data_IF_480714853651
#
_entry.id   IF_480714853651
#
_cell.length_a   1.000
_cell.length_b   1.000
_cell.length_c   1.000
_cell.angle_alpha   90.00
_cell.angle_beta   90.00
_cell.angle_gamma   90.00
#
_symmetry.space_group_name_H-M   'P 1'
#
loop_
_entity.id
_entity.type
_entity.pdbx_description
1 polymer ?
#
# COMPACT_ATOMS: atom_id res chain seq x y z
N UNK A 1 -28.71 -32.94 -5.41
CA UNK A 1 -27.65 -32.22 -4.07
C UNK A 1 -26.07 -32.68 -4.30
N UNK A 2 -25.66 -32.04 -4.78
CA UNK A 2 -24.26 -32.67 -5.16
C UNK A 2 -23.33 -31.76 -4.35
N UNK A 3 -22.53 -32.44 -3.36
CA UNK A 3 -22.10 -32.30 -2.33
C UNK A 3 -20.58 -30.87 -2.84
N UNK A 4 -20.90 -29.77 -2.99
CA UNK A 4 -19.74 -28.41 -2.89
C UNK A 4 -18.69 -28.42 -1.94
N UNK A 5 -17.78 -29.88 -2.50
CA UNK A 5 -16.74 -29.63 -2.17
C UNK A 5 -15.81 -28.09 -2.12
N UNK A 6 -15.85 -28.12 -0.93
CA UNK A 6 -14.97 -26.72 -0.37
C UNK A 6 -13.60 -26.74 -1.48
N UNK A 7 -13.17 -26.00 -2.20
CA UNK A 7 -11.60 -25.73 -2.61
C UNK A 7 -10.88 -24.92 -1.79
N UNK A 8 -9.81 -25.74 -1.36
CA UNK A 8 -8.84 -24.89 -0.18
C UNK A 8 -7.71 -24.23 -1.13
N UNK A 9 -7.76 -22.59 -1.00
CA UNK A 9 -6.75 -21.73 -1.26
C UNK A 9 -5.73 -21.71 -0.31
N UNK A 10 -4.00 -22.16 -0.86
CA UNK A 10 -3.07 -21.91 0.71
C UNK A 10 -2.21 -21.21 0.03
N UNK A 11 -1.98 -20.59 -1.64
CA UNK A 11 -1.40 -19.54 -2.23
C UNK A 11 -2.18 -18.78 -2.93
N UNK A 12 -1.46 -17.62 -3.43
CA UNK A 12 -1.83 -16.97 -4.35
C UNK A 12 -1.58 -17.72 -5.94
N UNK A 13 -0.89 -18.54 -5.99
CA UNK A 13 -0.42 -19.37 -7.10
C UNK A 13 -1.62 -20.43 -7.44
N UNK A 14 -1.77 -20.75 -6.37
CA UNK A 14 -3.45 -21.85 -6.07
C UNK A 14 -4.77 -20.83 -6.83
N UNK A 15 -4.54 -19.73 -5.94
CA UNK A 15 -5.81 -18.74 -6.56
C UNK A 15 -5.71 -18.50 -8.03
N UNK A 16 -4.19 -18.45 -8.86
CA UNK A 16 -4.42 -18.16 -10.09
C UNK A 16 -4.36 -19.02 -10.60
N UNK A 17 -4.51 -20.31 -10.83
CA UNK A 17 -4.53 -21.98 -11.18
C UNK A 17 -6.42 -21.66 -11.52
N UNK A 18 -7.13 -20.89 -10.37
CA UNK A 18 -8.60 -21.24 -10.00
C UNK A 18 -8.92 -20.32 -10.99
N UNK A 19 -8.63 -19.39 -11.23
CA UNK A 19 -9.34 -17.77 -11.89
C UNK A 19 -9.83 -18.39 -13.23
N UNK A 20 -9.55 -18.82 -14.51
CA UNK A 20 -10.62 -19.97 -15.16
C UNK A 20 -11.95 -19.81 -14.95
N UNK A 21 -12.18 -20.44 -13.39
CA UNK A 21 -13.29 -20.88 -12.94
C UNK A 21 -13.94 -20.03 -12.02
N UNK A 22 -12.86 -18.98 -11.47
CA UNK A 22 -13.94 -17.84 -10.27
C UNK A 22 -14.47 -16.78 -10.92
N UNK A 23 -14.02 -16.13 -12.40
CA UNK A 23 -14.05 -15.04 -13.40
C UNK A 23 -15.57 -15.05 -13.40
N UNK A 24 -15.93 -16.45 -14.50
CA UNK A 24 -16.94 -16.71 -14.78
C UNK A 24 -18.65 -16.77 -14.15
N UNK A 25 -17.99 -17.92 -12.32
CA UNK A 25 -18.93 -17.49 -11.16
C UNK A 25 -19.16 -16.02 -10.82
N UNK A 26 -18.37 -15.36 -10.54
CA UNK A 26 -18.45 -13.56 -10.43
C UNK A 26 -19.35 -13.26 -11.38
N UNK A 27 -18.32 -12.86 -12.62
CA UNK A 27 -20.06 -11.84 -13.73
C UNK A 27 -20.95 -13.09 -13.63
N UNK A 28 -21.38 -14.22 -13.18
CA UNK A 28 -22.89 -14.56 -13.62
C UNK A 28 -23.69 -13.61 -12.18
N UNK A 29 -22.86 -13.33 -10.93
CA UNK A 29 -23.93 -12.55 -10.43
C UNK A 29 -23.52 -10.76 -10.60
N UNK A 30 -24.00 -9.95 -10.72
CA UNK A 30 -23.49 -8.69 -10.78
C UNK A 30 -23.15 -7.75 -9.87
N UNK A 31 -24.15 -8.28 -8.44
CA UNK A 31 -23.90 -7.86 -7.22
C UNK A 31 -22.85 -8.44 -6.54
N UNK A 32 -22.42 -9.73 -7.05
CA UNK A 32 -21.41 -10.27 -6.40
C UNK A 32 -19.74 -10.00 -7.42
N UNK A 33 -20.15 -9.42 -8.24
CA UNK A 33 -18.86 -8.77 -9.08
C UNK A 33 -18.48 -7.17 -8.37
N UNK A 34 -19.78 -6.40 -8.59
CA UNK A 34 -19.43 -4.97 -7.98
C UNK A 34 -19.44 -5.50 -6.49
N UNK A 35 -19.50 -6.55 -5.59
CA UNK A 35 -19.05 -6.72 -4.30
C UNK A 35 -17.46 -7.23 -4.16
N UNK A 36 -17.43 -7.98 -4.96
CA UNK A 36 -15.88 -8.24 -5.30
C UNK A 36 -14.75 -7.54 -5.44
N UNK A 37 -15.37 -5.99 -6.24
CA UNK A 37 -14.40 -5.40 -6.36
C UNK A 37 -14.05 -4.19 -5.12
N UNK A 38 -14.98 -4.45 -4.14
CA UNK A 38 -14.61 -4.01 -3.17
C UNK A 38 -13.93 -4.73 -1.70
N UNK A 39 -13.89 -6.20 -2.24
CA UNK A 39 -13.46 -7.08 -1.01
C UNK A 39 -13.27 -8.53 -1.93
N UNK A 40 -12.36 -8.96 -2.83
CA UNK A 40 -12.08 -10.12 -3.69
C UNK A 40 -11.84 -11.32 -2.55
N UNK A 41 -11.33 -11.12 -1.72
CA UNK A 41 -11.27 -12.43 -0.47
C UNK A 41 -12.51 -12.86 -0.32
N UNK A 42 -13.77 -12.02 0.24
CA UNK A 42 -14.88 -12.04 0.80
C UNK A 42 -15.53 -12.81 -0.43
N UNK A 43 -15.20 -12.20 -1.66
CA UNK A 43 -16.64 -12.84 -2.65
C UNK A 43 -15.91 -14.80 -2.94
N UNK A 44 -14.76 -15.07 -2.67
CA UNK A 44 -14.49 -16.10 -2.74
C UNK A 44 -15.00 -17.06 -2.03
N UNK A 45 -14.97 -16.40 -0.80
CA UNK A 45 -15.34 -17.33 0.58
C UNK A 45 -17.01 -17.51 0.35
N UNK A 46 -17.65 -16.16 -0.41
CA UNK A 46 -19.08 -16.47 -0.78
C UNK A 46 -19.61 -17.81 -1.89
N UNK A 47 -18.42 -18.05 -2.87
CA UNK A 47 -18.47 -18.76 -3.98
C UNK A 47 -18.14 -20.31 -3.01
N UNK A 48 -17.84 -20.55 -1.86
CA UNK A 48 -17.53 -21.45 -1.35
C UNK A 48 -16.00 -21.64 -1.11
N UNK A 49 -14.79 -21.04 -1.30
CA UNK A 49 -13.87 -21.09 -1.48
C UNK A 49 -13.51 -21.04 0.44
N UNK A 50 -12.12 -21.59 0.65
CA UNK A 50 -11.53 -21.45 1.94
C UNK A 50 -9.97 -20.78 1.63
N UNK A 51 -9.74 -19.91 2.04
CA UNK A 51 -8.48 -19.44 2.19
C UNK A 51 -7.64 -20.08 3.40
N UNK A 52 -6.44 -19.71 3.23
CA UNK A 52 -5.61 -20.22 4.58
C UNK A 52 -4.84 -18.88 5.19
N UNK A 53 -4.82 -18.56 5.98
CA UNK A 53 -4.52 -17.34 6.72
C UNK A 53 -3.39 -16.92 6.39
N UNK A 54 -2.19 -17.48 5.78
CA UNK A 54 -1.19 -17.17 5.26
C UNK A 54 -1.36 -16.71 3.59
N UNK A 55 -2.43 -17.63 2.52
CA UNK A 55 -2.93 -17.09 1.61
C UNK A 55 -3.55 -15.62 1.63
N UNK A 56 -4.46 -15.44 2.33
CA UNK A 56 -5.50 -14.68 3.07
C UNK A 56 -4.31 -13.25 3.05
N UNK A 57 -3.30 -13.24 3.60
CA UNK A 57 -2.62 -12.29 3.59
C UNK A 57 -1.54 -11.80 2.40
N UNK A 58 -0.98 -13.19 1.75
CA UNK A 58 0.11 -12.56 0.46
C UNK A 58 -1.41 -12.68 -0.64
N UNK A 59 -2.29 -12.64 -0.82
CA UNK A 59 -3.44 -12.62 -1.57
C UNK A 59 -4.09 -11.10 -1.25
N UNK A 60 -3.80 -10.44 -0.40
CA UNK A 60 -4.81 -8.93 0.33
C UNK A 60 -3.04 -8.34 -0.32
N UNK A 61 -2.09 -8.62 0.14
CA UNK A 61 -0.93 -7.42 -0.09
C UNK A 61 -0.79 -7.84 -1.89
N UNK A 62 -0.60 -8.68 -2.37
CA UNK A 62 -0.19 -8.67 -4.09
C UNK A 62 -1.62 -7.64 -4.46
N UNK A 63 -2.89 -8.13 -4.36
CA UNK A 63 -3.88 -6.88 -4.74
C UNK A 63 -3.63 -5.63 -4.47
N UNK A 64 -3.56 -5.56 -3.30
CA UNK A 64 -3.57 -4.03 -2.54
C UNK A 64 -2.52 -3.51 -3.46
N UNK A 65 -1.24 -3.70 -2.97
CA UNK A 65 -0.04 -3.23 -3.43
C UNK A 65 0.44 -3.50 -5.08
N UNK A 66 0.49 -4.86 -5.48
CA UNK A 66 1.11 -5.16 -6.48
C UNK A 66 2.57 -5.58 -6.61
N UNK A 67 3.44 -5.93 -7.46
CA UNK A 67 4.52 -6.90 -7.29
C UNK A 67 5.29 -5.96 -7.42
N UNK A 68 5.53 -4.37 -8.11
CA UNK A 68 6.63 -3.26 -7.42
C UNK A 68 6.60 -2.46 -5.94
N UNK A 69 5.13 -2.23 -5.68
CA UNK A 69 5.35 -1.90 -4.34
C UNK A 69 5.87 -2.87 -3.48
N UNK A 70 5.18 -3.66 -3.47
CA UNK A 70 5.54 -5.33 -2.37
C UNK A 70 7.14 -5.15 -2.35
N UNK A 71 7.90 -4.94 -3.33
CA UNK A 71 9.37 -4.94 -3.39
C UNK A 71 9.90 -3.56 -2.97
N UNK A 72 9.11 -2.29 -2.93
CA UNK A 72 9.77 -1.53 -2.59
C UNK A 72 9.16 -0.89 -0.75
N UNK A 73 8.28 -2.11 -0.24
CA UNK A 73 7.86 -1.81 0.76
C UNK A 73 8.55 -2.88 1.88
N UNK A 74 9.43 -4.05 1.14
CA UNK A 74 10.16 -4.58 1.65
C UNK A 74 11.93 -4.27 1.91
N UNK A 75 11.65 -3.35 0.64
CA UNK A 75 13.33 -2.53 0.78
C UNK A 75 13.33 -1.35 2.14
N UNK A 76 12.16 -0.81 2.21
CA UNK A 76 11.84 0.14 2.87
C UNK A 76 11.44 -0.50 4.80
N UNK A 77 10.89 -1.95 4.76
CA UNK A 77 10.98 -2.49 5.87
C UNK A 77 12.33 -2.72 6.69
N UNK A 78 12.96 -3.19 5.50
CA UNK A 78 14.94 -3.81 5.33
C UNK A 78 15.48 -2.46 6.15
N UNK A 79 15.55 -1.39 4.86
CA UNK A 79 16.45 -0.16 5.44
C UNK A 79 16.00 0.49 6.71
N UNK A 80 14.63 0.45 7.21
CA UNK A 80 14.31 0.82 8.66
C UNK A 80 14.82 -0.07 9.79
N UNK A 81 14.22 -1.21 9.64
CA UNK A 81 15.09 -2.44 10.54
C UNK A 81 16.65 -1.64 10.99
N UNK A 82 17.24 -1.67 9.93
CA UNK A 82 18.84 -1.61 9.81
C UNK A 82 19.00 -0.33 10.89
N UNK A 83 18.27 0.45 10.31
CA UNK A 83 18.15 1.90 11.69
C UNK A 83 17.76 1.81 12.32
N UNK A 84 16.83 1.35 12.96
CA UNK A 84 16.36 1.09 14.43
C UNK A 84 16.06 0.04 15.31
N UNK A 85 16.61 -1.13 14.49
CA UNK A 85 16.70 -2.49 15.40
C UNK A 85 15.82 -3.05 15.22
N UNK A 86 14.33 -2.38 14.48
CA UNK A 86 13.15 -3.29 14.55
C UNK A 86 13.06 -4.11 13.19
N UNK A 87 12.38 -4.67 13.21
CA UNK A 87 11.49 -5.17 12.28
C UNK A 87 10.70 -5.23 12.30
N UNK A 88 9.46 -4.21 12.30
CA UNK A 88 8.17 -3.79 12.15
C UNK A 88 7.90 -3.04 12.22
N UNK A 89 7.61 -2.30 11.00
CA UNK A 89 6.93 -0.69 10.98
C UNK A 89 6.00 -0.48 12.27
N UNK A 90 6.15 0.81 12.66
CA UNK A 90 5.44 1.20 13.77
C UNK A 90 3.71 1.37 13.09
N UNK A 91 2.77 0.90 13.80
CA UNK A 91 1.30 1.12 13.26
C UNK A 91 0.81 2.61 13.78
N UNK A 92 1.11 2.95 14.68
CA UNK A 92 0.10 4.42 14.86
C UNK A 92 1.47 5.54 15.15
N UNK A 93 1.34 7.00 15.82
CA UNK A 93 2.05 7.89 15.92
C UNK A 93 2.51 7.78 17.28
N UNK A 94 2.26 7.23 18.04
CA UNK A 94 2.57 6.92 19.97
C UNK A 94 3.97 5.59 19.30
N UNK A 95 3.24 4.67 18.66
CA UNK A 95 4.44 3.68 18.68
C UNK A 95 5.77 4.23 17.77
N UNK A 96 5.41 4.61 17.25
CA UNK A 96 6.44 5.42 16.06
C UNK A 96 7.39 6.13 17.33
N UNK A 97 6.33 7.27 18.06
CA UNK A 97 7.20 8.25 18.64
C UNK A 97 8.29 7.42 20.04
N UNK A 98 7.49 6.78 20.36
CA UNK A 98 7.96 5.46 21.31
C UNK A 98 9.57 4.88 20.67
N UNK A 99 9.59 4.68 19.35
CA UNK A 99 10.69 4.22 18.94
C UNK A 99 11.54 4.90 18.36
N UNK A 100 11.50 6.36 18.13
CA UNK A 100 12.25 7.38 17.72
C UNK A 100 12.89 7.56 19.41
N UNK A 101 12.51 8.18 20.08
CA UNK A 101 12.92 8.56 21.57
C UNK A 101 13.80 7.24 21.99
N UNK A 102 13.93 6.19 21.39
CA UNK A 102 14.19 5.11 22.20
C UNK A 102 15.96 4.90 21.58
N UNK A 103 15.48 5.50 20.03
CA UNK A 103 16.73 4.94 19.48
C UNK A 103 18.20 5.82 19.67
N UNK A 104 18.11 6.60 20.52
CA UNK A 104 19.03 7.36 20.85
C UNK A 104 19.81 8.06 19.90
N UNK A 105 19.44 8.34 18.55
CA UNK A 105 19.47 9.20 17.81
C UNK A 105 20.03 10.29 18.11
N UNK A 106 21.06 11.14 18.12
CA UNK A 106 21.19 12.42 17.87
C UNK A 106 21.69 12.87 16.67
N UNK A 107 21.13 13.61 16.13
CA UNK A 107 21.45 14.25 14.63
C UNK A 107 23.40 14.66 14.20
N UNK A 108 23.82 14.18 13.71
CA UNK A 108 25.15 14.41 13.40
C UNK A 108 25.10 15.55 12.69
N UNK A 109 25.69 16.60 12.91
CA UNK A 109 25.71 17.89 12.67
C UNK A 109 27.07 17.58 11.31
N UNK A 110 27.66 16.93 11.00
CA UNK A 110 28.20 16.74 9.78
C UNK A 110 27.95 16.30 8.15
N UNK A 111 26.46 16.19 8.46
CA UNK A 111 25.94 16.20 6.88
C UNK A 111 25.35 17.39 6.50
N UNK A 112 25.64 18.26 6.48
CA UNK A 112 25.16 19.51 6.09
C UNK A 112 26.62 20.43 5.97
N UNK A 113 27.85 19.85 5.78
CA UNK A 113 28.76 20.50 5.05
C UNK A 113 29.24 19.99 3.57
N UNK A 114 28.34 20.40 2.97
CA UNK A 114 28.25 21.05 1.01
C UNK A 114 27.43 20.76 0.25
N UNK A 115 26.66 22.16 0.80
CA UNK A 115 25.53 22.74 -0.09
C UNK A 115 25.67 24.44 0.10
N UNK A 116 26.37 25.60 -0.37
CA UNK A 116 25.89 26.47 -0.09
C UNK A 116 24.41 27.07 -0.58
N UNK A 117 23.66 27.11 0.49
CA UNK A 117 21.91 27.79 0.30
C UNK A 117 21.92 27.98 1.45
N UNK A 118 22.28 29.08 1.87
CA UNK A 118 21.44 30.10 2.95
C UNK A 118 19.73 29.97 3.27
N UNK A 119 19.56 28.51 3.57
CA UNK A 119 18.31 28.68 4.02
C UNK A 119 18.51 28.11 5.73
N UNK A 120 17.90 29.17 6.39
CA UNK A 120 17.60 29.52 7.83
C UNK A 120 17.21 28.00 8.41
N UNK A 121 17.73 27.63 9.20
CA UNK A 121 17.16 26.50 10.30
C UNK A 121 16.10 26.62 10.61
N UNK A 122 15.03 25.88 9.63
CA UNK A 122 13.85 25.53 9.76
C UNK A 122 13.24 25.70 11.25
N UNK A 123 12.50 26.48 12.15
CA UNK A 123 12.20 26.15 13.05
C UNK A 123 11.76 24.78 13.57
N UNK A 124 12.32 24.40 14.47
CA UNK A 124 12.57 22.42 14.70
C UNK A 124 11.11 21.98 15.18
N UNK A 125 10.71 21.22 13.70
CA UNK A 125 9.31 20.65 13.79
C UNK A 125 9.82 19.90 15.32
N UNK A 126 8.55 19.28 16.46
CA UNK A 126 8.90 18.36 17.09
C UNK A 126 8.40 17.53 16.77
N UNK A 127 9.16 16.36 16.78
CA UNK A 127 8.90 14.58 16.40
C UNK A 127 7.37 14.54 16.38
N UNK A 128 6.82 14.75 17.38
CA UNK A 128 5.47 14.70 17.23
C UNK A 128 4.47 15.44 16.29
N UNK A 129 4.47 16.74 15.29
CA UNK A 129 4.42 17.66 14.36
C UNK A 129 4.80 16.88 13.31
N UNK A 130 6.41 15.99 12.95
CA UNK A 130 6.47 15.30 11.92
C UNK A 130 5.88 13.90 11.78
N UNK A 131 5.84 13.19 12.76
CA UNK A 131 4.70 12.02 13.07
C UNK A 131 3.05 11.82 12.40
N UNK A 132 2.78 13.18 13.39
CA UNK A 132 1.33 13.73 12.77
C UNK A 132 1.18 13.87 11.44
N UNK A 133 1.87 14.42 10.70
CA UNK A 133 2.41 14.87 9.07
C UNK A 133 2.27 13.14 8.29
N UNK A 134 2.71 13.06 9.10
CA UNK A 134 3.59 11.44 8.02
C UNK A 134 1.91 10.32 8.36
N UNK A 135 1.16 10.54 9.63
CA UNK A 135 0.30 9.59 9.75
C UNK A 135 -1.11 10.42 9.31
N UNK A 136 -1.18 11.83 8.82
CA UNK A 136 -2.47 11.88 8.32
C UNK A 136 -2.78 11.63 7.01
N UNK A 137 -3.81 11.39 7.01
CA UNK A 137 -4.46 10.83 5.09
C UNK A 137 -4.17 12.20 3.74
N UNK A 138 -3.31 12.78 4.19
CA UNK A 138 -3.43 14.10 3.04
C UNK A 138 -2.35 13.28 1.82
N UNK A 139 -2.66 13.48 0.37
CA UNK A 139 -1.74 13.66 -0.46
C UNK A 139 -1.62 14.93 -0.61
N UNK A 140 0.05 15.23 -0.87
CA UNK A 140 1.07 16.15 -0.40
C UNK A 140 1.21 16.53 -2.15
N UNK A 141 1.12 17.96 -2.70
CA UNK A 141 1.63 18.15 -4.15
C UNK A 141 3.28 17.77 -3.96
N UNK A 142 3.72 17.63 -4.93
CA UNK A 142 4.89 17.05 -5.36
C UNK A 142 6.15 18.05 -4.94
N UNK A 143 6.12 19.54 -4.72
CA UNK A 143 7.04 20.32 -4.63
C UNK A 143 7.02 20.59 -2.62
N UNK A 144 5.64 20.58 -2.12
CA UNK A 144 5.55 20.09 -0.74
C UNK A 144 5.99 18.77 0.13
N UNK A 145 5.54 18.03 -0.42
CA UNK A 145 6.63 16.53 -0.56
C UNK A 145 7.94 16.40 -0.34
N UNK A 146 8.82 17.08 -1.48
CA UNK A 146 10.30 17.20 -1.75
C UNK A 146 10.46 18.03 -0.05
N UNK A 147 9.77 19.27 0.04
CA UNK A 147 9.98 20.28 1.37
C UNK A 147 9.84 19.35 2.50
N UNK A 148 8.83 18.69 2.55
CA UNK A 148 8.60 18.00 3.89
C UNK A 148 9.40 16.55 3.83
N UNK A 149 10.18 15.80 3.00
CA UNK A 149 11.34 15.34 3.35
C UNK A 149 12.25 15.66 3.47
N UNK A 150 13.14 16.87 2.99
CA UNK A 150 14.24 17.43 3.54
C UNK A 150 13.83 17.47 5.26
N UNK A 151 12.93 17.97 5.66
CA UNK A 151 12.61 18.86 6.93
C UNK A 151 12.91 17.16 7.81
N UNK A 152 11.51 16.19 7.04
CA UNK A 152 12.08 14.70 8.19
C UNK A 152 13.21 14.47 8.26
N UNK A 153 14.38 14.43 7.08
CA UNK A 153 15.31 13.92 7.03
C UNK A 153 16.61 14.61 7.94
N UNK A 154 16.05 15.98 8.23
CA UNK A 154 16.96 16.80 8.78
C UNK A 154 16.73 16.19 10.73
N UNK A 155 15.71 15.68 10.39
CA UNK A 155 15.23 15.32 12.14
C UNK A 155 15.66 14.39 12.45
N UNK A 156 15.47 13.06 11.12
CA UNK A 156 15.93 11.27 11.62
C UNK A 156 15.55 10.79 10.40
N UNK A 157 16.58 9.75 9.75
CA UNK A 157 17.08 9.36 8.76
C UNK A 157 15.82 8.31 8.21
N UNK A 158 15.44 7.93 9.73
CA UNK A 158 13.89 6.61 9.86
C UNK A 158 13.09 7.36 9.08
N UNK A 159 12.65 8.42 9.38
CA UNK A 159 11.21 9.15 9.33
C UNK A 159 11.18 9.18 7.88
N UNK A 160 11.89 9.79 6.76
CA UNK A 160 11.50 9.53 5.16
C UNK A 160 11.22 8.07 5.39
N UNK A 161 12.24 7.12 5.69
CA UNK A 161 11.25 6.07 4.94
C UNK A 161 10.28 6.05 5.80
N UNK A 162 9.56 6.17 6.95
CA UNK A 162 8.46 6.02 7.53
C UNK A 162 6.95 6.17 6.43
N UNK A 163 7.29 7.93 5.86
CA UNK A 163 6.87 8.58 5.25
C UNK A 163 6.63 7.59 3.94
N UNK A 164 7.61 7.47 3.59
CA UNK A 164 7.58 6.39 2.11
C UNK A 164 6.31 5.47 2.27
N UNK A 165 6.51 4.74 3.15
CA UNK A 165 6.33 3.61 3.72
C UNK A 165 4.25 3.99 3.74
N UNK A 166 4.47 4.60 5.02
CA UNK A 166 3.25 5.10 4.69
C UNK A 166 1.96 6.13 3.64
N UNK A 167 3.35 6.42 2.75
CA UNK A 167 2.71 6.95 1.50
C UNK A 167 1.63 5.80 0.44
N UNK A 168 2.44 4.71 0.69
CA UNK A 168 2.41 3.68 -0.63
C UNK A 168 1.00 2.97 0.18
N UNK A 169 0.53 3.15 1.48
CA UNK A 169 -0.46 2.05 2.34
C UNK A 169 -1.45 2.88 1.94
N UNK A 170 -1.66 4.40 1.93
CA UNK A 170 -2.26 5.60 1.63
C UNK A 170 -3.19 5.20 0.56
N UNK A 171 -2.37 5.08 -0.49
CA UNK A 171 -2.66 5.06 -2.20
C UNK A 171 -3.27 3.60 -2.03
N UNK A 172 -3.34 2.48 -1.46
CA UNK A 172 -4.28 1.08 -1.72
C UNK A 172 -4.84 1.17 -0.46
N UNK A 173 -5.56 1.38 -0.10
CA UNK A 173 -6.30 1.49 1.05
C UNK A 173 -6.90 -0.31 1.29
N UNK A 174 -7.38 0.09 2.91
CA UNK A 174 -7.38 -2.10 2.83
C UNK A 174 -8.77 -1.97 2.00
N UNK A 175 -9.51 -3.62 1.66
CA UNK A 175 -10.42 -3.96 1.49
C UNK A 175 -11.31 -3.59 2.51
N UNK A 176 -12.87 -3.69 1.49
CA UNK A 176 -14.06 -3.24 2.56
C UNK A 176 -14.44 -4.53 3.52
N UNK A 177 -14.73 -3.64 5.04
CA UNK A 177 -15.35 -4.62 6.01
C UNK A 177 -16.48 -5.87 5.57
N UNK A 178 -16.40 -6.53 6.27
CA UNK A 178 -17.43 -7.94 6.28
C UNK A 178 -19.03 -6.57 5.79
N UNK A 179 -19.37 -6.11 6.87
CA UNK A 179 -20.59 -5.61 7.09
C UNK A 179 -21.21 -4.39 5.98
N UNK A 180 -19.72 -3.79 5.24
CA UNK A 180 -19.85 -3.00 3.60
C UNK A 180 -19.98 -3.97 2.56
N UNK A 181 -19.00 -4.92 2.87
CA UNK A 181 -19.41 -5.90 1.56
C UNK A 181 -20.76 -6.40 1.48
N UNK A 182 -21.56 -7.03 2.62
CA UNK A 182 -22.37 -7.62 2.82
C UNK A 182 -23.27 -6.72 1.84
N UNK A 183 -23.69 -5.09 2.63
CA UNK A 183 -24.60 -3.90 1.88
C UNK A 183 -24.57 -3.78 0.74
N UNK A 184 -22.65 -3.86 -0.33
CA UNK A 184 -22.94 -3.71 -1.41
C UNK A 184 -23.60 -4.93 -1.95
N UNK A 185 -23.79 -6.02 -1.78
CA UNK A 185 -23.74 -7.50 -2.37
C UNK A 185 -25.52 -7.57 -2.04
N UNK A 186 -26.33 -7.08 -0.86
CA UNK A 186 -27.84 -7.01 -0.70
C UNK A 186 -27.80 -5.52 -1.84
N UNK A 187 -26.88 -4.92 -2.21
CA UNK A 187 -28.06 -3.19 -3.12
C UNK A 187 -28.49 -2.41 -1.92
N UNK A 188 -28.03 -2.18 -1.32
CA UNK A 188 -28.13 -1.32 -0.41
C UNK A 188 -27.91 -0.22 -0.03
N UNK A 189 -26.75 -0.68 -0.54
CA UNK A 189 -25.55 0.80 -1.28
C UNK A 189 -25.35 0.92 -2.47
N UNK A 190 -26.06 2.00 -3.26
CA UNK A 190 -25.60 2.51 -4.43
C UNK A 190 -24.41 3.20 -4.02
N UNK A 191 -22.88 2.53 -4.20
CA UNK A 191 -21.85 3.12 -4.17
C UNK A 191 -21.66 3.76 -5.81
N UNK A 192 -22.02 4.82 -5.65
CA UNK A 192 -21.64 5.67 -7.14
C UNK A 192 -20.00 5.53 -7.24
N UNK A 193 -19.54 4.74 -8.14
CA UNK A 193 -18.45 4.64 -8.83
C UNK A 193 -17.83 5.84 -8.93
N UNK A 194 -17.90 6.87 -8.55
CA UNK A 194 -17.42 8.45 -8.91
C UNK A 194 -16.17 8.53 -9.69
N UNK A 195 -15.04 7.46 -9.84
CA UNK A 195 -13.87 7.76 -10.41
C UNK A 195 -13.33 6.00 -10.60
N UNK A 196 -13.57 5.48 -11.80
CA UNK A 196 -12.59 4.42 -12.02
C UNK A 196 -11.01 4.82 -12.97
N UNK A 197 -9.88 4.89 -12.47
CA UNK A 197 -8.78 5.27 -13.15
C UNK A 197 -8.14 3.76 -13.35
N UNK A 198 -8.38 3.79 -15.19
CA UNK A 198 -7.31 2.30 -15.53
C UNK A 198 -5.90 3.20 -16.30
N UNK A 199 -5.11 3.20 -15.47
CA UNK A 199 -3.65 2.88 -16.29
C UNK A 199 -3.23 2.00 -17.15
N UNK A 200 -3.36 2.14 -18.06
CA UNK A 200 -3.03 1.16 -19.52
C UNK A 200 -1.52 1.53 -19.62
N UNK A 201 -0.71 1.35 -19.15
CA UNK A 201 1.16 1.42 -19.45
C UNK A 201 0.65 0.77 -21.01
N UNK A 202 0.42 2.05 -22.33
CA UNK A 202 1.12 1.32 -23.06
C UNK A 202 2.57 1.32 -23.59
N UNK A 203 3.30 0.02 -23.14
CA UNK A 203 4.91 -0.69 -24.07
C UNK A 203 4.78 0.38 -25.40
N UNK A 204 5.24 0.95 -25.82
CA UNK A 204 5.88 1.70 -27.16
C UNK A 204 6.65 0.76 -27.69
N UNK A 205 6.05 -0.30 -28.56
CA UNK A 205 6.79 -0.88 -29.74
C UNK A 205 7.55 0.37 -30.20
N UNK A 206 9.02 0.62 -30.07
CA UNK A 206 10.33 1.06 -30.99
C UNK A 206 10.23 0.17 -32.14
N UNK A 207 9.21 0.01 -33.53
CA UNK A 207 9.46 -0.40 -34.62
C UNK A 207 10.09 0.64 -34.92
N UNK A 208 11.79 0.19 -35.21
CA UNK A 208 12.70 1.30 -36.55
C UNK A 208 11.95 1.09 -37.72
N UNK A 209 11.37 2.75 -37.90
CA UNK A 209 11.04 2.65 -39.58
C UNK A 209 12.76 2.31 -40.68
N UNK A 210 12.82 1.18 -41.19
CA UNK A 210 13.45 1.32 -42.23
C UNK A 210 12.98 2.54 -43.29
N UNK A 211 14.21 3.08 -43.21
CA UNK A 211 14.30 4.28 -44.72
C UNK A 211 14.80 3.37 -46.06
N UNK A 212 14.14 3.44 -46.99
CA UNK A 212 14.40 2.80 -48.17
C UNK A 212 14.45 4.13 -48.92
N UNK A 213 15.55 4.19 -49.01
CA UNK A 213 15.59 5.37 -50.56
C UNK A 213 16.79 4.03 -51.42
#
# INVERSE_FOLDING_TARGET
>A
MSSTESININSLHELQLQMPRIVPAVNANPGLALAAAANPLLALEQLGYKLSSPAQEEIERYARFGPDNLKRLAELETEFGKLLTTKTMPADPSEARALFEKSGYEPSDKSAANTKTTLKPAKNQSLTTSLTAIFASKVLAEEEEKKLLRELSAQHPGLPLLYQYRKIHRQRPAFATRSAFESILAGEKNTLVDQVEFSLSRHRDTTKKHSVD
#
